data_IF_421851418414
#
_entry.id   IF_421851418414
#
_cell.length_a   1.000
_cell.length_b   1.000
_cell.length_c   1.000
_cell.angle_alpha   90.00
_cell.angle_beta   90.00
_cell.angle_gamma   90.00
#
_symmetry.space_group_name_H-M   'P 1'
#
loop_
_entity.id
_entity.type
_entity.pdbx_description
1 polymer ?
#
# COMPACT_ATOMS: atom_id res chain seq x y z
N UNK A 1 -41.44 -23.46 7.42
CA UNK A 1 -40.30 -23.78 8.06
C UNK A 1 -39.28 -22.91 7.16
N UNK A 2 -38.31 -21.67 7.38
CA UNK A 2 -37.88 -20.15 7.22
C UNK A 2 -36.33 -20.92 6.44
N UNK A 3 -36.24 -20.32 5.27
CA UNK A 3 -34.80 -20.51 5.03
C UNK A 3 -33.61 -19.54 5.20
N UNK A 4 -32.64 -20.06 5.38
CA UNK A 4 -31.69 -19.69 6.24
C UNK A 4 -30.52 -18.78 4.96
N UNK A 5 -30.59 -17.76 5.33
CA UNK A 5 -29.62 -16.85 4.25
C UNK A 5 -28.69 -16.68 4.98
N UNK A 6 -27.49 -17.20 5.03
CA UNK A 6 -26.24 -17.19 5.50
C UNK A 6 -25.73 -15.86 4.92
N UNK A 7 -25.73 -14.87 5.36
CA UNK A 7 -25.07 -13.52 4.76
C UNK A 7 -23.70 -13.62 4.47
N UNK A 8 -23.32 -13.55 2.93
CA UNK A 8 -22.56 -13.24 2.72
C UNK A 8 -21.89 -11.92 2.69
N UNK A 9 -21.23 -11.53 3.57
CA UNK A 9 -20.44 -10.35 3.95
C UNK A 9 -20.01 -10.21 2.93
N UNK A 10 -19.55 -9.20 1.87
CA UNK A 10 -18.47 -8.88 1.20
C UNK A 10 -16.87 -8.92 1.33
N UNK A 11 -16.32 -9.94 1.58
CA UNK A 11 -15.11 -10.11 1.60
C UNK A 11 -14.01 -9.03 0.99
N UNK A 12 -14.17 -7.46 1.36
CA UNK A 12 -13.45 -7.08 0.68
C UNK A 12 -12.57 -7.56 0.42
N UNK A 13 -11.99 -8.58 -0.76
CA UNK A 13 -11.15 -8.62 -1.12
C UNK A 13 -9.72 -7.53 -0.93
N UNK A 14 -8.87 -7.54 -0.05
CA UNK A 14 -8.25 -6.91 0.31
C UNK A 14 -6.69 -7.49 -0.70
N UNK A 15 -6.79 -7.01 -1.83
CA UNK A 15 -5.92 -7.09 -2.96
C UNK A 15 -4.78 -6.08 -2.90
N UNK A 16 -3.91 -6.04 -2.78
CA UNK A 16 -2.72 -5.15 -3.06
C UNK A 16 -2.75 -4.64 -4.32
N UNK A 17 -3.19 -3.09 -4.47
CA UNK A 17 -3.19 -2.51 -5.67
C UNK A 17 -2.12 -1.98 -6.11
N UNK A 18 -1.58 -2.37 -7.22
CA UNK A 18 0.11 -1.69 -8.46
C UNK A 18 -0.44 0.26 -8.14
N UNK A 19 0.18 0.80 -7.73
CA UNK A 19 0.31 2.29 -7.99
C UNK A 19 1.16 3.07 -9.17
N UNK A 20 0.57 2.94 -10.18
CA UNK A 20 1.65 3.50 -11.25
C UNK A 20 1.48 5.10 -11.19
N UNK A 21 0.68 5.60 -10.65
CA UNK A 21 0.93 7.37 -10.29
C UNK A 21 1.22 7.78 -9.12
N UNK A 22 2.09 8.17 -8.44
CA UNK A 22 2.04 9.06 -7.54
C UNK A 22 1.14 9.39 -6.85
N UNK A 23 0.78 10.13 -7.67
CA UNK A 23 -0.17 11.18 -7.31
C UNK A 23 -1.61 10.76 -6.63
N UNK A 24 -1.72 9.43 -6.41
CA UNK A 24 -2.93 8.65 -6.28
C UNK A 24 -2.71 8.55 -4.85
N UNK A 25 -1.59 8.39 -3.89
CA UNK A 25 -0.94 8.34 -3.24
C UNK A 25 -1.50 9.21 -2.12
N UNK A 26 -1.91 9.33 -0.92
CA UNK A 26 -2.04 10.03 0.64
C UNK A 26 -0.85 9.85 1.05
N UNK A 27 -1.03 10.63 1.77
CA UNK A 27 -0.30 10.82 3.31
C UNK A 27 -1.16 9.80 4.46
N UNK A 28 -0.15 8.85 5.05
CA UNK A 28 -1.27 7.80 5.79
C UNK A 28 -1.15 6.73 4.61
N UNK A 29 -1.24 6.42 3.75
CA UNK A 29 -2.11 5.74 2.99
C UNK A 29 -0.78 3.88 3.47
N UNK A 30 -1.30 3.09 3.35
CA UNK A 30 -0.54 1.84 4.07
C UNK A 30 0.08 1.64 2.09
N UNK A 31 1.64 1.27 2.33
CA UNK A 31 2.30 1.12 0.97
C UNK A 31 3.12 0.04 1.41
N UNK A 32 3.34 -0.83 0.07
CA UNK A 32 4.41 -1.99 0.10
C UNK A 32 5.43 -1.44 -1.35
N UNK A 33 6.93 -1.01 -1.26
CA UNK A 33 8.02 -1.44 -1.54
C UNK A 33 8.10 -2.74 -2.00
N UNK A 34 8.22 -3.23 -3.46
CA UNK A 34 8.71 -4.17 -4.03
C UNK A 34 9.66 -3.99 -5.40
N UNK A 35 10.93 -5.19 -4.64
CA UNK A 35 11.54 -5.36 -5.71
C UNK A 35 11.69 -6.05 -6.04
N UNK A 36 12.35 -6.70 -7.29
CA UNK A 36 12.70 -8.20 -8.06
C UNK A 36 11.56 -9.29 -7.50
N UNK A 37 10.24 -8.49 -7.31
CA UNK A 37 8.88 -9.30 -6.30
C UNK A 37 8.54 -9.61 -5.30
N UNK A 38 10.31 -9.36 -4.77
CA UNK A 38 10.36 -9.23 -2.94
C UNK A 38 10.28 -8.21 -2.33
N UNK A 39 9.02 -7.93 -1.60
CA UNK A 39 9.01 -7.16 -0.21
C UNK A 39 10.28 -6.40 0.37
N UNK A 40 10.84 -5.16 0.04
CA UNK A 40 11.99 -4.69 -0.06
C UNK A 40 11.88 -3.66 1.54
N UNK A 41 10.18 -2.80 1.55
CA UNK A 41 9.76 -1.91 2.65
C UNK A 41 8.68 -1.88 2.43
N UNK A 42 8.21 -1.70 3.63
CA UNK A 42 6.43 -1.55 4.01
C UNK A 42 6.10 -0.38 5.06
N UNK A 43 5.37 -0.11 5.23
CA UNK A 43 5.01 1.31 5.59
C UNK A 43 4.16 2.27 5.21
N UNK A 44 3.90 3.82 6.04
CA UNK A 44 2.69 4.46 5.29
C UNK A 44 3.51 5.62 5.03
N UNK A 45 2.61 6.19 4.23
CA UNK A 45 3.57 7.48 2.69
C UNK A 45 3.41 8.54 3.62
N UNK A 46 4.80 9.00 4.31
CA UNK A 46 4.58 10.22 4.37
C UNK A 46 4.61 11.19 3.40
N UNK A 47 5.21 11.34 2.55
CA UNK A 47 5.40 12.42 1.34
C UNK A 47 5.34 11.86 -0.24
N UNK A 48 4.96 12.44 -1.15
CA UNK A 48 5.30 11.86 -2.58
C UNK A 48 6.17 12.73 -3.27
N UNK A 49 7.08 12.92 -3.95
CA UNK A 49 7.32 13.60 -5.10
C UNK A 49 6.84 12.89 -6.43
N UNK A 50 5.99 13.45 -7.29
CA UNK A 50 5.61 12.48 -8.59
C UNK A 50 6.28 12.80 -9.45
N UNK A 51 6.66 14.43 -8.89
CA UNK A 51 7.47 15.20 -10.46
C UNK A 51 8.69 14.25 -10.95
N UNK A 52 9.21 13.65 -9.77
CA UNK A 52 10.49 13.12 -9.80
C UNK A 52 10.57 11.34 -9.55
N UNK A 53 9.26 10.72 -9.85
CA UNK A 53 9.00 9.32 -8.84
C UNK A 53 9.55 8.93 -8.04
N UNK A 54 9.68 9.87 -6.45
CA UNK A 54 9.93 9.33 -5.20
C UNK A 54 9.11 9.13 -4.54
N UNK A 55 8.76 8.51 -3.63
CA UNK A 55 7.68 8.18 -2.41
C UNK A 55 8.69 8.20 -1.21
N UNK A 56 8.31 9.00 0.06
CA UNK A 56 9.01 8.99 1.11
C UNK A 56 8.01 8.02 2.01
N UNK A 57 8.14 7.13 2.67
CA UNK A 57 7.27 6.01 3.47
C UNK A 57 8.06 6.15 4.84
N UNK A 58 7.19 5.61 5.85
CA UNK A 58 7.36 5.32 7.38
C UNK A 58 7.66 3.76 7.61
N UNK A 59 8.93 3.79 7.98
CA UNK A 59 9.07 1.83 7.75
C UNK A 59 8.06 1.55 9.12
N UNK A 60 7.24 0.66 8.99
CA UNK A 60 6.44 0.21 10.27
C UNK A 60 7.77 -0.72 11.26
N UNK A 61 8.58 -1.26 10.69
CA UNK A 61 9.58 -2.25 11.45
C UNK A 61 10.33 -1.39 12.35
N UNK A 62 11.00 -0.10 12.08
CA UNK A 62 11.66 1.03 12.93
C UNK A 62 11.05 2.32 13.02
N UNK A 63 10.43 2.82 12.37
CA UNK A 63 9.53 4.37 11.95
C UNK A 63 10.38 5.03 11.41
N UNK A 64 12.01 4.60 10.67
CA UNK A 64 12.34 5.50 9.96
C UNK A 64 11.95 6.32 8.54
N UNK A 65 12.30 7.07 8.28
CA UNK A 65 11.97 7.78 6.90
C UNK A 65 12.35 7.05 6.12
N UNK A 66 12.24 6.27 4.88
CA UNK A 66 12.65 5.45 3.48
C UNK A 66 12.14 5.93 2.30
N UNK A 67 12.84 6.66 1.82
CA UNK A 67 12.87 7.60 0.22
C UNK A 67 13.36 6.25 -0.92
N UNK A 68 11.85 5.94 -1.41
CA UNK A 68 11.28 4.76 -2.64
C UNK A 68 11.41 5.24 -3.75
N UNK A 69 12.46 4.83 -5.12
CA UNK A 69 12.56 5.62 -6.06
C UNK A 69 11.06 4.18 -6.71
N UNK A 70 10.07 4.65 -7.75
CA UNK A 70 9.71 4.30 -8.39
C UNK A 70 9.99 3.77 -9.69
N UNK A 71 11.55 3.99 -10.04
CA UNK A 71 11.84 3.53 -10.97
C UNK A 71 12.99 2.26 -10.73
N UNK A 72 13.24 2.14 -9.41
CA UNK A 72 13.82 0.82 -8.82
C UNK A 72 12.84 -0.26 -8.14
N UNK A 73 11.77 0.26 -7.69
CA UNK A 73 10.44 0.02 -7.25
C UNK A 73 9.46 -0.30 -7.67
N UNK A 74 8.59 -1.28 -7.58
CA UNK A 74 7.10 -1.24 -7.31
C UNK A 74 6.66 -0.77 -6.81
N UNK A 75 5.48 -0.10 -6.32
CA UNK A 75 4.61 0.77 -5.55
C UNK A 75 3.66 0.00 -5.28
N UNK A 76 3.25 -0.41 -3.90
CA UNK A 76 1.67 -1.12 -4.40
C UNK A 76 0.86 -0.79 -2.76
N UNK A 77 -0.65 -0.50 -3.41
CA UNK A 77 -1.38 -0.20 -2.07
C UNK A 77 -1.48 -0.86 -1.67
N UNK A 78 -1.52 -1.09 0.14
CA UNK A 78 -1.94 -2.18 0.87
C UNK A 78 -3.51 -1.40 0.90
N UNK A 79 -4.78 -2.73 1.33
CA UNK A 79 -5.79 -1.89 1.84
C UNK A 79 -5.53 -1.74 2.85
N UNK A 80 -6.73 -0.94 3.23
CA UNK A 80 -6.91 -0.67 5.17
C UNK A 80 -7.30 -1.47 5.55
N UNK A 81 -6.35 -2.27 6.30
CA UNK A 81 -7.17 -3.28 7.11
C UNK A 81 -7.61 -2.63 8.61
N UNK A 82 -8.93 -1.94 8.38
CA UNK A 82 -9.80 -1.53 9.35
C UNK A 82 -9.80 -3.08 10.18
N UNK A 83 -9.79 -3.92 11.09
CA UNK A 83 -10.36 -4.56 12.11
C UNK A 83 -11.30 -4.44 12.55
#
# INVERSE_FOLDING_TARGET
>A
MTLSTTGQSPLVNSTPTRIRNLGHLRRGDSVEARMDNAVQYRGRVDRTAPGVGLVWIRDDADGSRRAISTQDCTVWRLPDQQA
#
